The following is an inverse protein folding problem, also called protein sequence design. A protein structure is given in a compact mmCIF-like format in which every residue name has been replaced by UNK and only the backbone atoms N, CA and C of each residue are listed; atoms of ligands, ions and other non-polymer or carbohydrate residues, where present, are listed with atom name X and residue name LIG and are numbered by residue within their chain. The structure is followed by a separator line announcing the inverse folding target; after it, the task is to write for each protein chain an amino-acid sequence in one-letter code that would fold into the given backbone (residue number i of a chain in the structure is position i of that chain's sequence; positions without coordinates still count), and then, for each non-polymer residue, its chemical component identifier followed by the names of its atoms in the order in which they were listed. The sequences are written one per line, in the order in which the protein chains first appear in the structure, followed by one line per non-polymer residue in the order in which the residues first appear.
data_IF_821837897809
#
_entry.id   IF_821837897809
#
_cell.length_a   1.000
_cell.length_b   1.000
_cell.length_c   1.000
_cell.angle_alpha   90.00
_cell.angle_beta   90.00
_cell.angle_gamma   90.00
#
_symmetry.space_group_name_H-M   'P 1'
#
loop_
_entity.id
_entity.type
_entity.pdbx_description
1 polymer ?
#
# COMPACT_ATOMS: atom_id res chain seq x y z
N UNK A 1 -20.80 7.79 -6.93
CA UNK A 1 -19.66 8.90 -5.84
C UNK A 1 -18.49 9.00 -6.22
N UNK A 2 -17.56 9.83 -6.53
CA UNK A 2 -16.41 10.11 -6.54
C UNK A 2 -15.66 9.40 -5.52
N UNK A 3 -14.66 8.69 -5.64
CA UNK A 3 -13.99 7.67 -4.37
C UNK A 3 -12.90 9.02 -3.62
N UNK A 4 -13.27 9.25 -2.76
CA UNK A 4 -12.33 10.59 -2.09
C UNK A 4 -11.25 9.98 -1.41
N UNK A 5 -10.15 10.43 -1.66
CA UNK A 5 -8.65 10.05 -1.33
C UNK A 5 -9.16 10.46 0.66
N UNK A 6 -8.81 9.22 1.29
CA UNK A 6 -8.48 9.44 2.47
C UNK A 6 -7.26 9.06 3.03
N UNK A 7 -7.22 10.18 4.17
CA UNK A 7 -6.19 9.88 5.19
C UNK A 7 -6.08 8.82 5.73
N UNK A 8 -4.57 8.35 6.23
CA UNK A 8 -4.34 6.98 6.70
C UNK A 8 -4.80 7.13 8.14
N UNK A 9 -4.84 8.14 8.60
CA UNK A 9 -5.01 8.78 10.06
C UNK A 9 -6.68 8.15 10.24
N UNK A 10 -7.46 8.38 9.10
CA UNK A 10 -9.18 8.08 8.98
C UNK A 10 -9.92 6.54 8.38
N UNK A 11 -9.14 6.08 8.38
CA UNK A 11 -9.08 4.71 7.86
C UNK A 11 -9.61 3.46 9.06
N UNK A 12 -10.59 3.22 8.62
CA UNK A 12 -10.91 1.84 9.48
C UNK A 12 -11.39 0.53 8.48
N UNK A 13 -11.44 -0.46 9.21
CA UNK A 13 -11.26 -2.01 9.29
C UNK A 13 -12.68 -1.87 8.29
N UNK A 14 -12.19 -2.37 6.82
CA UNK A 14 -13.52 -2.24 5.57
C UNK A 14 -13.63 -1.25 4.81
N UNK A 15 -13.04 -0.30 5.47
CA UNK A 15 -12.71 0.88 4.31
C UNK A 15 -12.32 0.44 3.09
N UNK A 16 -12.92 0.91 1.59
CA UNK A 16 -12.03 0.55 0.59
C UNK A 16 -10.99 2.09 0.24
N UNK A 17 -9.89 1.78 -0.27
CA UNK A 17 -8.94 3.14 -0.50
C UNK A 17 -8.56 2.97 -1.98
N UNK A 18 -8.75 4.24 -2.34
CA UNK A 18 -7.88 4.99 -3.37
C UNK A 18 -7.26 5.86 -2.65
N UNK A 19 -5.94 5.73 -3.06
CA UNK A 19 -5.16 7.03 -2.32
C UNK A 19 -3.77 6.92 -3.41
N UNK A 20 -3.20 7.65 -2.70
CA UNK A 20 -1.95 8.30 -2.88
C UNK A 20 -0.86 7.78 -1.55
N UNK A 21 0.14 7.10 -1.92
CA UNK A 21 0.80 7.02 -0.26
C UNK A 21 2.45 7.51 -0.66
N UNK A 22 3.03 7.36 -0.05
CA UNK A 22 4.70 7.39 0.30
C UNK A 22 5.09 6.18 0.65
N UNK A 23 5.90 5.39 -0.21
CA UNK A 23 6.59 4.02 0.04
C UNK A 23 8.19 4.55 1.32
N UNK A 24 7.37 3.85 2.54
CA UNK A 24 8.34 4.45 3.64
C UNK A 24 9.52 3.07 3.92
N UNK A 25 8.89 2.08 3.23
CA UNK A 25 9.90 0.79 3.39
C UNK A 25 9.20 -0.66 2.61
N UNK A 26 9.55 -1.38 1.83
CA UNK A 26 9.49 -2.65 1.03
C UNK A 26 10.15 -3.72 1.50
N UNK A 27 9.40 -4.35 1.79
CA UNK A 27 10.12 -6.11 1.85
C UNK A 27 9.60 -6.84 1.35
N UNK A 28 10.50 -8.40 0.41
CA UNK A 28 9.66 -9.48 0.06
C UNK A 28 9.67 -10.25 0.79
N UNK A 29 8.68 -10.96 1.22
CA UNK A 29 8.74 -11.95 2.03
C UNK A 29 7.81 -13.13 1.55
N UNK A 30 8.94 -14.14 1.93
CA UNK A 30 8.62 -15.54 1.10
C UNK A 30 7.27 -16.08 2.29
N UNK A 31 6.15 -16.52 1.48
CA UNK A 31 5.35 -17.32 2.03
C UNK A 31 6.05 -18.67 3.12
N UNK A 32 5.16 -18.84 3.85
CA UNK A 32 6.05 -20.44 5.09
C UNK A 32 6.50 -21.35 4.09
N UNK A 33 5.73 -21.89 2.96
CA UNK A 33 6.24 -23.13 1.88
C UNK A 33 6.70 -22.08 0.71
N UNK A 34 8.16 -22.00 0.96
CA UNK A 34 8.93 -21.20 -0.31
C UNK A 34 8.33 -20.97 -2.28
N UNK A 35 7.93 -22.60 -1.78
CA UNK A 35 6.81 -23.07 -3.49
C UNK A 35 5.76 -22.07 -3.76
N UNK A 36 5.22 -21.39 -2.90
CA UNK A 36 4.15 -20.87 -2.73
C UNK A 36 4.40 -19.70 -3.21
N UNK A 37 5.39 -19.02 -3.24
CA UNK A 37 5.72 -17.66 -3.71
C UNK A 37 5.80 -16.13 -2.25
N UNK A 38 5.67 -15.68 -2.73
CA UNK A 38 6.19 -14.73 -1.51
C UNK A 38 4.83 -13.09 -1.74
N UNK A 39 4.88 -12.57 -0.64
CA UNK A 39 3.96 -11.34 -0.83
C UNK A 39 4.76 -9.99 -0.78
N UNK A 40 4.62 -9.03 -1.07
CA UNK A 40 5.32 -7.73 -0.94
C UNK A 40 4.65 -7.03 0.50
N UNK A 41 5.77 -6.63 1.23
CA UNK A 41 4.73 -5.89 2.98
C UNK A 41 5.59 -4.38 2.47
N UNK A 42 4.79 -3.83 2.85
CA UNK A 42 4.88 -2.36 2.87
C UNK A 42 4.34 -1.16 3.97
N UNK A 43 5.47 -0.15 4.22
CA UNK A 43 5.20 0.66 5.24
C UNK A 43 4.86 1.71 4.35
N UNK A 44 3.32 2.17 4.13
CA UNK A 44 3.03 3.40 3.54
C UNK A 44 2.61 4.55 4.41
N UNK A 45 2.88 5.66 3.71
CA UNK A 45 2.48 6.63 4.99
C UNK A 45 2.13 8.21 4.06
N UNK A 46 1.47 8.83 4.66
CA UNK A 46 1.11 10.15 4.27
C UNK A 46 1.13 11.37 5.14
N UNK A 47 0.86 12.59 5.01
CA UNK A 47 1.11 13.62 6.30
C UNK A 47 -0.06 13.36 7.45
N UNK A 48 -0.94 12.15 7.08
CA UNK A 48 -1.40 12.49 8.79
C UNK A 48 -0.92 10.46 9.52
N UNK A 49 -0.23 9.83 9.13
CA UNK A 49 0.58 8.69 9.71
C UNK A 49 0.77 7.61 8.85
N UNK A 50 1.04 6.07 9.13
CA UNK A 50 1.34 5.58 8.30
C UNK A 50 0.62 4.26 8.37
N UNK A 51 0.51 3.34 7.84
CA UNK A 51 -0.31 1.79 7.43
C UNK A 51 1.12 0.87 7.03
N UNK A 52 0.54 -0.46 7.48
CA UNK A 52 1.21 -1.59 6.74
C UNK A 52 0.32 -1.62 5.66
N UNK A 53 0.63 -1.83 4.39
CA UNK A 53 0.25 -3.00 3.61
C UNK A 53 1.13 -4.01 2.60
N UNK A 54 0.24 -5.10 2.35
CA UNK A 54 0.57 -6.19 1.80
C UNK A 54 0.04 -6.28 0.48
N UNK A 55 0.96 -6.87 -0.56
CA UNK A 55 0.62 -6.99 -2.09
C UNK A 55 0.84 -8.27 -2.53
N UNK A 56 0.09 -9.10 -2.94
CA UNK A 56 0.01 -11.07 -2.86
C UNK A 56 0.32 -11.73 -4.48
N UNK A 57 -0.49 -10.45 -5.25
CA UNK A 57 -0.62 -10.76 -6.67
C UNK A 57 0.63 -10.25 -7.53
N UNK A 58 1.59 -10.55 -8.01
CA UNK A 58 2.38 -10.13 -8.87
C UNK A 58 3.45 -9.19 -7.61
N UNK A 59 3.93 -9.96 -6.51
CA UNK A 59 4.52 -9.31 -5.77
C UNK A 59 6.01 -9.14 -6.18
N UNK A 60 6.40 -10.40 -6.67
CA UNK A 60 8.01 -10.30 -7.11
C UNK A 60 8.20 -8.86 -8.08
N UNK A 61 7.16 -8.98 -9.08
CA UNK A 61 7.04 -7.89 -9.94
C UNK A 61 7.13 -6.11 -9.43
N UNK A 62 6.14 -6.10 -8.59
CA UNK A 62 5.96 -4.92 -7.47
C UNK A 62 6.92 -4.49 -7.05
N UNK A 63 8.18 -5.54 -6.47
CA UNK A 63 9.26 -5.15 -5.17
C UNK A 63 9.96 -4.64 -6.80
N UNK A 64 10.21 -5.09 -7.55
CA UNK A 64 11.31 -4.79 -8.57
C UNK A 64 11.16 -3.73 -9.29
N UNK A 65 9.93 -2.99 -9.30
CA UNK A 65 9.52 -1.54 -9.70
C UNK A 65 9.52 -0.47 -8.59
N UNK A 66 9.02 -0.79 -7.37
CA UNK A 66 8.96 -0.28 -6.63
C UNK A 66 9.63 -0.31 -5.53
N UNK A 67 10.22 1.14 -4.80
CA UNK A 67 11.04 1.56 -4.43
C UNK A 67 10.71 2.66 -2.76
N UNK A 68 11.52 2.16 -1.50
CA UNK A 68 11.09 3.60 -0.39
C UNK A 68 11.34 4.69 -1.26
N UNK A 69 10.42 5.48 -0.77
CA UNK A 69 11.01 6.85 -1.68
C UNK A 69 9.72 7.37 -2.59
N UNK A 70 9.07 6.14 -3.31
CA UNK A 70 8.10 6.59 -4.32
C UNK A 70 6.90 6.43 -4.10
N UNK A 71 6.18 7.67 -4.81
CA UNK A 71 4.79 7.83 -4.56
C UNK A 71 3.99 7.07 -5.23
N UNK A 72 2.98 6.26 -4.84
CA UNK A 72 2.44 5.46 -5.73
C UNK A 72 0.96 5.57 -4.96
N UNK A 73 0.53 5.55 -6.29
CA UNK A 73 -1.04 5.20 -6.42
C UNK A 73 -1.70 3.96 -6.19
N UNK A 74 -2.22 3.42 -4.93
CA UNK A 74 -3.15 2.13 -4.29
C UNK A 74 -4.43 1.41 -4.24
N UNK A 75 -4.82 0.50 -4.54
CA UNK A 75 -6.53 0.91 -4.40
C UNK A 75 -6.38 -0.62 -3.95
N UNK A 76 -7.11 -0.85 -2.62
CA UNK A 76 -7.31 -1.91 -1.27
C UNK A 76 -8.72 -1.72 -0.97
N UNK A 77 -8.17 -2.68 0.54
CA UNK A 77 -9.21 -2.36 1.54
C UNK A 77 -8.41 -2.99 2.49
N UNK A 78 -9.38 -2.19 3.45
CA UNK A 78 -8.62 -1.92 5.16
C UNK A 78 -8.97 -3.32 5.69
N UNK A 79 -7.92 -4.01 6.11
CA UNK A 79 -8.54 -5.66 6.78
C UNK A 79 -7.64 -5.68 8.53
N UNK A 80 -8.43 -5.98 9.22
CA UNK A 80 -7.91 -6.61 10.19
C UNK A 80 -6.67 -7.43 10.72
N UNK A 81 -5.68 -6.52 11.44
CA UNK A 81 -4.61 -7.71 11.77
C UNK A 81 -4.32 -7.64 13.60
N UNK A 82 -4.45 -8.72 14.10
CA UNK A 82 -4.07 -8.94 15.55
C UNK A 82 -4.89 -7.82 16.16
N UNK A 83 -3.94 -6.37 16.77
CA UNK A 83 -4.28 -5.18 16.90
C UNK A 83 -4.48 -4.03 16.63
N UNK A 84 -4.14 -4.38 15.23
CA UNK A 84 -3.62 -3.21 14.25
C UNK A 84 -4.90 -3.48 12.89
N UNK A 85 -4.27 -2.49 12.01
CA UNK A 85 -4.85 -3.06 10.13
C UNK A 85 -3.85 -2.74 9.52
N UNK A 86 -4.11 -3.41 8.10
CA UNK A 86 -3.72 -3.42 7.16
C UNK A 86 -4.11 -3.09 5.80
N UNK A 87 -3.62 -2.71 4.88
CA UNK A 87 -4.53 -2.51 3.18
C UNK A 87 -3.94 -3.77 2.40
N UNK A 88 -4.51 -4.64 2.11
CA UNK A 88 -5.07 -5.71 1.40
C UNK A 88 -4.87 -4.83 -0.06
N UNK A 89 -3.71 -4.73 -0.08
CA UNK A 89 -3.57 -3.96 -1.86
C UNK A 89 -3.88 -5.01 -3.47
N UNK A 90 -4.87 -4.17 -3.99
CA UNK A 90 -5.81 -5.12 -5.14
C UNK A 90 -4.37 -4.72 -6.28
N UNK A 91 -4.43 -3.57 -6.20
CA UNK A 91 -3.50 -2.70 -7.35
C UNK A 91 -2.93 -1.47 -6.61
N UNK A 92 -1.47 -1.37 -7.81
CA UNK A 92 -0.23 -0.41 -6.98
C UNK A 92 0.55 0.19 -8.06
N UNK A 93 0.37 1.58 -8.46
CA UNK A 93 1.84 1.72 -9.20
C UNK A 93 2.42 2.89 -8.86
N UNK A 94 3.50 3.23 -9.41
CA UNK A 94 4.31 4.50 -9.24
C UNK A 94 3.08 5.52 -9.70
N UNK A 95 3.10 6.84 -8.89
CA UNK A 95 2.03 7.39 -9.53
C UNK A 95 3.35 8.86 -10.50
N UNK A 96 2.70 9.51 -11.29
CA UNK A 96 3.34 10.09 -12.18
C UNK A 96 3.21 11.30 -11.47
N UNK A 97 4.34 12.06 -11.81
CA UNK A 97 4.78 13.65 -11.40
C UNK A 97 3.37 14.65 -11.40
N UNK A 98 2.69 14.24 -12.36
CA UNK A 98 1.44 15.58 -12.76
C UNK A 98 0.27 14.76 -12.25
N UNK A 99 0.01 13.72 -11.76
CA UNK A 99 -0.73 13.12 -11.02
C UNK A 99 -1.33 13.72 -9.48
N UNK A 100 0.00 14.14 -8.66
CA UNK A 100 0.37 14.40 -7.26
C UNK A 100 0.33 15.31 -7.00
N UNK A 101 -0.14 16.37 -5.93
CA UNK A 101 0.18 17.46 -5.35
C UNK A 101 1.46 16.94 -4.25
N UNK A 102 2.56 17.70 -4.02
CA UNK A 102 3.71 16.87 -3.60
C UNK A 102 3.59 17.57 -2.45
N UNK A 103 2.79 18.72 -2.47
CA UNK A 103 3.01 19.10 -1.01
C UNK A 103 1.81 18.76 -0.42
N UNK A 104 1.09 17.79 -0.19
CA UNK A 104 0.80 17.12 0.40
C UNK A 104 1.07 15.94 1.11
#
# INVERSE_FOLDING_TARGET
MPTKTRLIADLHVGDVVLSYCLIKRARLIPFKDPASGSFLSLLLSDRSGQISARVWERAEQSAASLNPGDVVKIQGKVRAYQDGMYIAIRQIRRARPDEVDLAD
#
